data_IF_355162847347
#
_entry.id   IF_355162847347
#
_cell.length_a   1.000
_cell.length_b   1.000
_cell.length_c   1.000
_cell.angle_alpha   90.00
_cell.angle_beta   90.00
_cell.angle_gamma   90.00
#
_symmetry.space_group_name_H-M   'P 1'
#
loop_
_entity.id
_entity.type
_entity.pdbx_description
1 polymer ?
#
# COMPACT_ATOMS: atom_id res chain seq x y z
N UNK A 1 -14.68 -2.09 -14.45
CA UNK A 1 -13.43 -1.85 -14.51
C UNK A 1 -12.76 -3.35 -13.70
N UNK A 2 -12.17 -4.41 -14.68
CA UNK A 2 -11.86 -5.59 -14.34
C UNK A 2 -10.67 -5.20 -14.95
N UNK A 3 -9.54 -5.41 -13.84
CA UNK A 3 -8.50 -5.20 -13.77
C UNK A 3 -8.26 -6.59 -13.58
N UNK A 4 -7.22 -8.03 -14.22
CA UNK A 4 -7.13 -9.07 -14.44
C UNK A 4 -5.64 -9.03 -13.24
N UNK A 5 -6.14 -9.49 -12.28
CA UNK A 5 -4.68 -9.74 -10.93
C UNK A 5 -5.08 -11.10 -11.10
N UNK A 6 -3.71 -11.44 -11.69
CA UNK A 6 -3.49 -12.82 -11.52
C UNK A 6 -3.56 -13.20 -10.52
N UNK A 7 -3.78 -14.35 -9.67
CA UNK A 7 -3.80 -15.15 -8.42
C UNK A 7 -4.41 -14.53 -7.34
N UNK A 8 -5.40 -15.39 -6.73
CA UNK A 8 -6.79 -14.80 -5.69
C UNK A 8 -7.95 -13.87 -6.05
N UNK A 9 -8.92 -14.49 -5.80
CA UNK A 9 -10.46 -13.11 -5.55
C UNK A 9 -10.49 -12.17 -4.05
N UNK A 10 -9.44 -11.49 -3.92
CA UNK A 10 -9.30 -10.73 -3.02
C UNK A 10 -11.00 -10.03 -2.95
N UNK A 11 -11.75 -10.14 -2.34
CA UNK A 11 -12.37 -8.91 -2.22
C UNK A 11 -11.88 -7.49 -1.35
N UNK A 12 -12.01 -6.44 -2.70
CA UNK A 12 -11.23 -5.63 -2.36
C UNK A 12 -12.44 -4.39 -2.06
N UNK A 13 -11.95 -3.98 -0.60
CA UNK A 13 -12.90 -2.55 -0.36
C UNK A 13 -12.22 -1.69 -0.95
N UNK A 14 -13.08 -0.12 -1.61
CA UNK A 14 -12.50 0.54 -2.24
C UNK A 14 -12.45 1.31 -1.23
N UNK A 15 -11.98 2.35 -0.80
CA UNK A 15 -11.46 3.49 -0.14
C UNK A 15 -13.05 4.59 -0.22
N UNK A 16 -13.05 5.36 0.49
CA UNK A 16 -13.75 7.03 0.68
C UNK A 16 -12.87 7.65 -0.61
N UNK A 17 -13.50 8.09 -1.65
CA UNK A 17 -13.03 9.24 -2.32
C UNK A 17 -12.74 10.39 -1.48
N UNK A 18 -11.33 11.16 -1.29
CA UNK A 18 -11.52 11.92 -0.43
C UNK A 18 -10.19 13.06 -0.87
N UNK A 19 -9.74 13.89 -0.55
CA UNK A 19 -9.10 15.53 -1.58
C UNK A 19 -7.33 14.56 -1.36
N UNK A 20 -7.50 13.43 -0.38
CA UNK A 20 -6.31 12.98 -0.73
C UNK A 20 -5.68 12.28 -2.61
N UNK A 21 -7.01 11.83 -2.89
CA UNK A 21 -6.86 11.14 -4.25
C UNK A 21 -7.19 12.00 -5.24
N UNK A 22 -8.63 12.66 -5.00
CA UNK A 22 -9.11 13.56 -6.49
C UNK A 22 -9.02 15.03 -5.50
N UNK A 23 -8.07 15.98 -5.82
CA UNK A 23 -7.95 16.72 -5.08
C UNK A 23 -7.52 18.57 -6.19
N UNK A 24 -8.35 18.97 -7.08
CA UNK A 24 -8.24 19.89 -8.37
C UNK A 24 -7.49 21.06 -8.05
N UNK A 25 -7.13 21.73 -6.36
CA UNK A 25 -6.70 22.67 -5.82
C UNK A 25 -4.59 22.39 -5.69
N UNK A 26 -4.29 20.93 -6.47
CA UNK A 26 -3.15 20.32 -6.62
C UNK A 26 -2.66 19.68 -7.97
N UNK A 27 -3.80 20.06 -8.89
CA UNK A 27 -3.50 19.78 -10.17
C UNK A 27 -2.86 21.06 -10.49
N UNK A 28 -2.35 20.95 -11.35
CA UNK A 28 -1.72 21.68 -11.88
C UNK A 28 -1.67 21.42 -13.91
N UNK A 29 -0.99 21.64 -14.31
CA UNK A 29 -0.82 21.81 -15.72
C UNK A 29 -1.54 20.11 -16.53
N UNK A 30 -1.13 19.61 -15.44
CA UNK A 30 -1.32 17.58 -15.82
C UNK A 30 -1.68 17.23 -14.34
N UNK A 31 -2.57 15.96 -14.64
CA UNK A 31 -3.21 15.19 -13.66
C UNK A 31 -1.54 14.25 -13.78
N UNK A 32 -1.42 13.10 -12.49
CA UNK A 32 -0.77 11.91 -12.11
C UNK A 32 -1.70 10.80 -13.39
N UNK A 33 -0.61 10.05 -13.78
CA UNK A 33 -1.34 8.67 -14.73
C UNK A 33 -2.17 8.20 -14.60
N UNK A 34 -3.09 8.28 -15.24
CA UNK A 34 -4.25 7.03 -14.66
C UNK A 34 -4.60 6.43 -16.14
N UNK A 35 -4.88 5.24 -15.99
CA UNK A 35 -5.28 4.05 -17.01
C UNK A 35 -6.90 4.80 -17.37
N UNK A 36 -6.78 4.58 -18.47
CA UNK A 36 -7.98 4.96 -19.68
C UNK A 36 -9.31 4.01 -19.03
N UNK A 37 -9.93 4.34 -19.80
CA UNK A 37 -11.58 3.29 -19.70
C UNK A 37 -11.42 1.93 -21.02
N UNK A 38 -10.38 2.67 -21.66
CA UNK A 38 -10.05 1.56 -22.81
C UNK A 38 -8.78 0.54 -22.16
N UNK A 39 -9.54 -1.10 -21.89
CA UNK A 39 -8.59 -2.18 -22.18
C UNK A 39 -7.51 -2.69 -22.97
N UNK A 40 -6.03 -2.29 -23.14
CA UNK A 40 -5.76 -2.58 -24.25
C UNK A 40 -5.67 -4.41 -24.95
N UNK A 41 -5.69 -4.30 -26.26
CA UNK A 41 -6.03 -6.15 -26.65
C UNK A 41 -4.54 -6.44 -27.38
N UNK A 42 -3.54 -5.66 -26.98
CA UNK A 42 -2.18 -6.19 -27.12
C UNK A 42 -1.02 -5.61 -26.94
N UNK A 43 -1.00 -5.50 -25.71
CA UNK A 43 0.53 -4.32 -25.23
C UNK A 43 1.58 -5.95 -25.12
N UNK A 44 2.63 -5.95 -25.25
CA UNK A 44 3.91 -6.73 -25.14
C UNK A 44 5.32 -5.86 -24.60
N UNK A 45 6.15 -6.72 -23.68
CA UNK A 45 7.35 -6.91 -22.79
C UNK A 45 7.21 -5.12 -21.87
N UNK A 46 7.61 -4.61 -22.20
CA UNK A 46 7.56 -3.55 -21.25
C UNK A 46 6.49 -2.57 -21.55
N UNK A 47 5.75 -2.49 -22.40
CA UNK A 47 4.48 -1.40 -22.46
C UNK A 47 3.41 -2.35 -21.54
N UNK A 48 3.38 -3.60 -21.54
CA UNK A 48 2.50 -4.26 -20.41
C UNK A 48 2.87 -4.75 -18.86
N UNK A 49 3.89 -4.21 -18.89
CA UNK A 49 4.59 -3.73 -17.52
C UNK A 49 4.62 -2.63 -16.77
N UNK A 50 4.56 -1.01 -18.10
CA UNK A 50 4.40 0.20 -17.40
C UNK A 50 2.33 0.10 -17.21
N UNK A 51 1.88 -1.10 -18.12
CA UNK A 51 0.76 -0.81 -18.38
C UNK A 51 -0.36 -1.03 -16.70
N UNK A 52 0.31 -2.21 -16.67
CA UNK A 52 0.12 -2.95 -14.83
C UNK A 52 0.63 -2.13 -14.22
N UNK A 53 2.09 -1.86 -14.06
CA UNK A 53 2.49 -1.11 -12.91
C UNK A 53 1.62 0.55 -12.34
N UNK A 54 1.01 0.99 -13.82
CA UNK A 54 0.27 2.78 -13.43
C UNK A 54 -1.21 1.77 -12.89
N UNK A 55 -1.91 0.38 -13.38
CA UNK A 55 -3.16 0.00 -12.64
C UNK A 55 -2.83 0.02 -11.63
N UNK A 56 -2.12 -1.17 -10.91
CA UNK A 56 -1.99 -1.36 -9.99
C UNK A 56 -1.59 -0.41 -8.92
N UNK A 57 -1.04 0.82 -9.44
CA UNK A 57 -0.54 2.21 -8.75
C UNK A 57 -1.90 2.60 -8.54
N UNK A 58 -3.51 3.05 -9.53
CA UNK A 58 -4.57 3.33 -8.98
C UNK A 58 -5.22 2.49 -8.48
N UNK A 59 -5.19 1.28 -8.79
CA UNK A 59 -6.05 -0.07 -7.72
C UNK A 59 -5.76 0.61 -5.91
N UNK A 60 -4.02 0.60 -5.92
CA UNK A 60 -3.84 1.11 -4.40
C UNK A 60 -4.36 2.39 -4.03
N UNK A 61 -4.29 3.33 -4.85
CA UNK A 61 -4.66 5.00 -4.24
C UNK A 61 -5.84 4.69 -3.92
N UNK A 62 -7.12 3.96 -4.38
CA UNK A 62 -8.33 4.15 -4.53
C UNK A 62 -8.93 2.56 -3.31
N UNK A 63 -7.97 2.33 -2.74
CA UNK A 63 -8.37 1.06 -1.71
C UNK A 63 -8.33 1.90 -0.17
N UNK A 64 -8.60 0.84 0.49
CA UNK A 64 -8.50 1.08 2.27
C UNK A 64 -7.32 1.26 2.55
N UNK A 65 -7.10 2.04 3.63
CA UNK A 65 -5.68 2.93 4.10
C UNK A 65 -5.13 0.73 4.78
N UNK A 66 -3.90 0.93 4.30
CA UNK A 66 -3.34 -0.31 5.80
C UNK A 66 -3.44 0.39 7.22
N UNK A 67 -3.83 -0.69 8.17
CA UNK A 67 -3.84 -0.10 9.30
C UNK A 67 -2.88 -1.18 10.63
N UNK A 68 -1.50 -0.84 10.38
CA UNK A 68 -0.87 -1.41 11.83
C UNK A 68 -1.17 -0.99 12.97
N UNK A 69 -0.56 -1.83 14.13
CA UNK A 69 -0.32 -1.49 15.12
C UNK A 69 0.98 -1.07 15.43
N UNK A 70 1.96 -0.13 16.00
CA UNK A 70 3.26 0.11 16.01
C UNK A 70 3.30 -0.38 17.60
N UNK A 71 4.56 -0.97 18.15
CA UNK A 71 4.72 -0.87 19.34
C UNK A 71 5.88 -0.66 19.95
N UNK A 72 6.36 -0.09 20.65
CA UNK A 72 7.69 0.54 20.81
C UNK A 72 7.94 0.18 22.42
N UNK A 73 8.59 -0.37 22.79
CA UNK A 73 9.19 -0.64 24.41
C UNK A 73 10.78 0.04 24.32
N UNK A 74 10.27 0.80 25.16
CA UNK A 74 11.40 2.09 25.85
C UNK A 74 12.32 1.09 27.15
N UNK A 75 13.52 1.05 27.29
CA UNK A 75 14.50 0.00 28.19
C UNK A 75 15.55 0.77 28.83
N UNK A 76 15.37 1.01 30.05
CA UNK A 76 16.90 1.39 30.76
C UNK A 76 17.85 0.71 31.61
N UNK A 77 19.27 0.53 30.92
CA UNK A 77 19.64 -0.40 31.86
C UNK A 77 20.90 0.69 31.86
N UNK A 78 21.00 0.47 33.51
CA UNK A 78 21.99 1.48 34.47
C UNK A 78 21.59 2.79 33.82
N UNK A 79 22.28 3.55 33.01
CA UNK A 79 22.18 5.04 32.36
C UNK A 79 21.85 5.18 30.74
N UNK A 80 21.61 3.95 30.33
CA UNK A 80 21.45 3.86 28.59
C UNK A 80 20.31 3.96 28.57
N UNK A 81 19.28 4.09 27.12
CA UNK A 81 17.85 3.63 26.45
C UNK A 81 18.60 3.06 25.51
N UNK A 82 17.70 2.15 25.64
CA UNK A 82 17.30 1.23 24.63
C UNK A 82 16.17 1.60 23.92
N UNK A 83 15.69 1.36 22.58
CA UNK A 83 14.35 0.96 21.45
C UNK A 83 14.63 0.01 21.38
N UNK A 84 13.24 -0.64 21.07
CA UNK A 84 12.75 -1.69 20.03
C UNK A 84 11.49 -1.05 19.61
N UNK A 85 11.05 -1.64 18.58
CA UNK A 85 9.97 -1.16 17.47
C UNK A 85 9.53 -2.61 16.68
N UNK A 86 8.13 -3.34 17.10
CA UNK A 86 7.15 -4.19 16.41
C UNK A 86 6.40 -3.63 15.59
N UNK A 87 6.02 -4.38 14.83
CA UNK A 87 4.77 -3.84 14.18
C UNK A 87 3.78 -4.88 13.48
N UNK A 88 2.81 -4.53 13.51
CA UNK A 88 1.62 -5.62 13.36
C UNK A 88 0.58 -5.51 12.53
N UNK A 89 0.36 -5.80 11.46
CA UNK A 89 -0.78 -5.51 10.26
C UNK A 89 -1.87 -5.85 11.08
N UNK A 90 -3.02 -4.99 11.13
CA UNK A 90 -4.00 -5.66 11.35
C UNK A 90 -5.38 -5.83 10.42
N UNK A 91 -5.40 -4.63 9.73
CA UNK A 91 -6.10 -4.67 8.39
C UNK A 91 -5.14 -4.32 7.20
N UNK A 92 -4.87 -5.29 5.69
CA UNK A 92 -3.75 -5.14 4.87
C UNK A 92 -4.26 -4.08 4.00
N UNK A 93 -5.51 -3.34 3.99
CA UNK A 93 -6.14 -2.08 3.38
C UNK A 93 -5.72 -2.12 1.30
N UNK A 94 -4.43 -1.56 0.85
CA UNK A 94 -4.16 -1.55 -0.39
C UNK A 94 -2.62 -2.49 -0.65
N UNK A 95 -2.23 -3.06 0.71
CA UNK A 95 -1.22 -3.93 0.55
C UNK A 95 -1.14 -5.05 -0.17
N UNK A 96 -3.22 -5.31 0.41
CA UNK A 96 -3.50 -6.73 -0.86
C UNK A 96 -3.65 -6.94 -2.19
N UNK A 97 -3.00 -6.15 -2.82
CA UNK A 97 -2.90 -5.83 -4.23
C UNK A 97 -2.32 -6.48 -4.93
N UNK A 98 -0.94 -6.02 -4.14
CA UNK A 98 0.17 -6.89 -4.69
C UNK A 98 0.75 -7.87 -4.15
N UNK A 99 -0.21 -7.90 -3.09
CA UNK A 99 0.63 -9.35 -2.03
C UNK A 99 1.85 -8.85 -1.40
N UNK A 100 2.16 -7.83 -1.43
CA UNK A 100 3.67 -7.24 -0.56
C UNK A 100 3.47 -6.74 0.94
N UNK A 101 3.79 -7.82 1.59
CA UNK A 101 3.30 -7.29 3.06
C UNK A 101 5.02 -7.03 3.96
N UNK A 102 5.59 -7.21 3.13
CA UNK A 102 6.99 -7.07 3.50
C UNK A 102 7.42 -5.73 2.25
N UNK A 103 7.49 -4.58 3.07
CA UNK A 103 8.08 -3.46 2.46
C UNK A 103 9.60 -3.61 3.09
N UNK A 104 10.86 -3.63 1.97
CA UNK A 104 12.18 -2.96 2.70
C UNK A 104 12.16 -1.77 3.62
N UNK A 105 11.36 -0.90 3.47
CA UNK A 105 11.45 0.22 4.58
C UNK A 105 10.19 0.02 5.71
N UNK A 106 11.21 0.05 6.72
CA UNK A 106 10.51 0.38 8.36
C UNK A 106 9.61 -0.42 9.05
N UNK A 107 8.77 -1.32 7.70
CA UNK A 107 7.47 -2.11 8.52
C UNK A 107 8.28 -3.49 8.50
N UNK A 108 9.43 -3.87 8.57
CA UNK A 108 9.90 -5.39 8.62
C UNK A 108 9.98 -5.98 9.97
N UNK A 109 9.88 -4.69 10.84
CA UNK A 109 10.00 -5.24 12.58
C UNK A 109 8.94 -6.14 13.14
N UNK A 110 9.46 -6.98 13.56
CA UNK A 110 8.75 -8.63 13.69
C UNK A 110 7.71 -7.92 15.10
N UNK A 111 6.51 -8.45 15.59
CA UNK A 111 5.85 -8.40 16.29
C UNK A 111 6.63 -8.53 17.59
N UNK A 112 6.32 -7.31 18.57
CA UNK A 112 7.37 -7.61 19.91
C UNK A 112 6.75 -8.58 20.83
N UNK A 113 7.43 -9.23 21.84
CA UNK A 113 6.74 -9.83 22.81
C UNK A 113 5.63 -8.51 23.44
N UNK A 114 4.54 -9.63 24.19
CA UNK A 114 3.89 -8.92 25.45
C UNK A 114 5.37 -9.03 27.00
N UNK A 115 4.92 -7.62 27.30
CA UNK A 115 5.30 -7.30 28.67
C UNK A 115 4.78 -7.29 29.84
N UNK A 116 4.89 -7.90 30.58
CA UNK A 116 3.82 -8.29 32.18
C UNK A 116 4.15 -7.27 32.96
#
# INVERSE_FOLDING_TARGET
>A
MTVRLNRSRFKIKVGNFNKRIVNDLKVTDHHGLLVTDKVPSALVGNESAVYDMIAVRLLESVCQPCKKEITTISTEVLHYEFSSKGIVIKEPGWRIIQGNFSDESEDAAEPLPYLK
#
